data_IF_424880757068
#
_entry.id   IF_424880757068
#
_cell.length_a   1.000
_cell.length_b   1.000
_cell.length_c   1.000
_cell.angle_alpha   90.00
_cell.angle_beta   90.00
_cell.angle_gamma   90.00
#
_symmetry.space_group_name_H-M   'P 1'
#
loop_
_entity.id
_entity.type
_entity.pdbx_description
1 polymer ?
#
# COMPACT_ATOMS: atom_id res chain seq x y z
N UNK A 1 22.16 -13.56 -40.55
CA UNK A 1 21.30 -13.56 -39.72
C UNK A 1 20.72 -13.44 -39.30
N UNK A 2 20.67 -13.17 -38.92
CA UNK A 2 20.25 -13.39 -38.47
C UNK A 2 20.07 -12.55 -37.76
N UNK A 3 19.99 -12.46 -37.25
CA UNK A 3 18.99 -12.65 -36.58
C UNK A 3 18.48 -12.50 -35.84
N UNK A 4 19.27 -12.54 -35.64
CA UNK A 4 18.61 -11.95 -35.13
C UNK A 4 17.92 -11.82 -34.27
N UNK A 5 18.28 -11.78 -34.41
CA UNK A 5 17.64 -11.50 -33.76
C UNK A 5 17.50 -11.07 -33.43
N UNK A 6 17.41 -11.04 -33.16
CA UNK A 6 16.24 -10.87 -32.43
C UNK A 6 16.19 -10.73 -31.78
N UNK A 7 15.94 -10.96 -31.37
CA UNK A 7 15.86 -10.09 -30.77
C UNK A 7 15.66 -10.59 -29.51
N UNK A 8 15.59 -10.28 -30.19
CA UNK A 8 15.26 -9.87 -29.17
C UNK A 8 14.77 -9.77 -28.47
N UNK A 9 14.81 -9.10 -28.65
CA UNK A 9 14.45 -9.00 -28.43
C UNK A 9 13.70 -9.28 -27.33
N UNK A 10 13.76 -8.74 -27.60
CA UNK A 10 12.89 -9.30 -27.00
C UNK A 10 12.74 -8.88 -26.21
N UNK A 11 13.14 -9.34 -25.96
CA UNK A 11 13.08 -8.90 -24.97
C UNK A 11 12.64 -8.53 -24.08
N UNK A 12 13.42 -8.25 -24.37
CA UNK A 12 13.18 -7.92 -23.92
C UNK A 12 11.99 -7.34 -23.33
N UNK A 13 11.96 -6.97 -23.52
CA UNK A 13 10.99 -5.64 -23.19
C UNK A 13 10.18 -6.29 -22.21
N UNK A 14 10.02 -7.50 -21.38
CA UNK A 14 9.09 -7.79 -20.96
C UNK A 14 9.54 -7.17 -19.09
N UNK A 15 11.04 -6.78 -19.51
CA UNK A 15 11.74 -6.48 -18.22
C UNK A 15 10.85 -5.52 -17.27
N UNK A 16 10.65 -4.64 -18.29
CA UNK A 16 9.68 -3.67 -17.55
C UNK A 16 8.97 -4.02 -16.71
N UNK A 17 8.22 -4.88 -16.45
CA UNK A 17 6.66 -5.14 -16.36
C UNK A 17 6.76 -5.23 -14.15
N UNK A 18 7.76 -6.04 -13.60
CA UNK A 18 7.74 -5.51 -12.50
C UNK A 18 7.77 -4.62 -11.35
N UNK A 19 8.14 -3.43 -11.86
CA UNK A 19 8.15 -2.21 -12.06
C UNK A 19 6.43 -1.48 -12.35
N UNK A 20 5.76 -2.17 -12.77
CA UNK A 20 4.57 -1.59 -13.43
C UNK A 20 4.02 -2.27 -12.00
N UNK A 21 4.43 -2.90 -11.52
CA UNK A 21 3.26 -2.93 -9.89
C UNK A 21 3.51 -1.96 -8.69
N UNK A 22 4.22 -1.24 -8.95
CA UNK A 22 4.89 -0.30 -7.78
C UNK A 22 4.32 0.79 -7.84
N UNK A 23 3.93 2.06 -7.28
CA UNK A 23 3.28 3.03 -7.23
C UNK A 23 3.57 4.19 -5.85
N UNK A 24 3.22 4.76 -6.01
CA UNK A 24 3.61 5.87 -5.19
C UNK A 24 2.16 6.33 -4.44
N UNK A 25 1.56 6.36 -3.07
CA UNK A 25 0.40 7.24 -2.67
C UNK A 25 1.22 7.73 -1.73
N UNK A 26 0.16 8.98 -1.42
CA UNK A 26 0.14 9.81 -0.22
C UNK A 26 -0.37 9.02 1.07
N UNK A 27 -0.05 8.47 1.83
CA UNK A 27 -0.44 7.38 2.91
C UNK A 27 -0.51 8.62 4.22
N UNK A 28 -1.19 8.25 5.21
CA UNK A 28 -1.69 8.68 6.58
C UNK A 28 -1.74 7.86 7.79
N UNK A 29 -1.80 7.68 8.66
CA UNK A 29 -2.24 6.90 9.36
C UNK A 29 -3.72 7.06 10.32
N UNK A 30 -4.40 5.82 10.97
CA UNK A 30 -5.04 6.11 11.87
C UNK A 30 -5.44 5.17 13.09
N UNK A 31 -5.74 5.40 14.36
CA UNK A 31 -4.95 5.06 15.68
C UNK A 31 -5.97 5.03 16.71
N UNK A 32 -6.03 5.22 17.76
CA UNK A 32 -6.29 5.20 18.81
C UNK A 32 -7.84 4.64 18.56
N UNK A 33 -8.51 6.28 18.32
CA UNK A 33 -9.79 6.71 18.12
C UNK A 33 -10.57 5.92 17.94
N UNK A 34 -9.91 4.91 16.81
CA UNK A 34 -10.93 3.76 16.13
C UNK A 34 -10.64 2.35 16.41
N UNK A 35 -9.80 2.57 17.26
CA UNK A 35 -9.66 0.93 17.56
C UNK A 35 -10.56 0.19 17.85
N UNK A 36 -10.71 -0.92 18.16
CA UNK A 36 -12.20 -1.71 18.33
C UNK A 36 -13.43 -1.41 17.56
N UNK A 37 -13.15 -0.31 16.60
CA UNK A 37 -14.56 0.09 15.65
C UNK A 37 -14.54 -0.90 14.52
N UNK A 38 -15.93 -0.80 13.88
CA UNK A 38 -16.46 -2.03 12.84
C UNK A 38 -15.82 -1.23 11.43
N UNK A 39 -15.11 -2.11 10.90
CA UNK A 39 -14.20 -1.62 9.36
C UNK A 39 -15.30 -1.40 8.46
N UNK A 40 -14.97 -1.11 7.33
CA UNK A 40 -15.97 -1.23 5.99
C UNK A 40 -16.64 -2.44 5.93
N UNK A 41 -15.24 -3.54 5.55
CA UNK A 41 -15.77 -4.74 5.96
C UNK A 41 -16.42 -5.72 6.58
N UNK A 42 -16.49 -5.24 7.45
CA UNK A 42 -17.02 -5.94 8.72
C UNK A 42 -16.45 -6.04 10.00
N UNK A 43 -14.75 -6.21 9.64
CA UNK A 43 -13.56 -6.73 10.68
C UNK A 43 -14.16 -5.15 12.04
N UNK A 44 -13.53 -5.89 12.99
CA UNK A 44 -13.04 -5.08 14.01
C UNK A 44 -12.19 -4.34 13.94
N UNK A 45 -11.44 -2.95 13.68
CA UNK A 45 -10.27 -2.31 13.73
C UNK A 45 -9.39 -2.30 15.05
N UNK A 46 -8.37 -3.55 14.66
CA UNK A 46 -7.24 -3.69 15.33
C UNK A 46 -5.94 -2.44 14.92
N UNK A 47 -5.80 -1.69 16.46
CA UNK A 47 -4.50 -0.47 15.66
C UNK A 47 -3.17 -1.24 15.62
N UNK A 48 -3.49 -2.41 16.46
CA UNK A 48 -1.49 -2.99 16.06
C UNK A 48 -1.80 -4.04 15.25
N UNK A 49 -2.73 -4.61 14.66
CA UNK A 49 -2.51 -4.75 13.00
C UNK A 49 -1.71 -4.43 11.88
N UNK A 50 -1.68 -4.98 10.93
CA UNK A 50 -1.39 -4.83 9.95
C UNK A 50 -2.33 -4.34 8.76
N UNK A 51 -3.38 -3.19 8.33
CA UNK A 51 -3.95 -2.99 7.71
C UNK A 51 -4.28 -1.57 7.27
N UNK A 52 -4.79 -1.68 6.19
CA UNK A 52 -4.96 -0.21 5.47
C UNK A 52 -6.57 -0.07 5.04
N UNK A 53 -6.97 1.58 5.24
CA UNK A 53 -7.76 1.61 4.04
C UNK A 53 -7.67 2.57 2.89
N UNK A 54 -8.29 1.78 1.81
CA UNK A 54 -8.00 2.78 0.53
C UNK A 54 -9.74 3.00 0.33
N UNK A 55 -9.53 3.99 -1.18
CA UNK A 55 -10.86 4.45 -1.55
C UNK A 55 -12.08 3.05 -2.73
N UNK A 56 -10.66 2.39 -2.82
CA UNK A 56 -11.57 1.63 -3.72
C UNK A 56 -10.77 0.34 -4.10
N UNK A 57 -9.64 -0.38 -3.82
CA UNK A 57 -9.19 -1.11 -3.66
C UNK A 57 -9.89 -1.89 -3.00
N UNK A 58 -9.73 -3.46 -3.86
CA UNK A 58 -10.87 -4.36 -2.87
C UNK A 58 -10.63 -4.95 -1.95
N UNK A 59 -11.55 -5.19 -1.20
CA UNK A 59 -10.71 -6.07 0.49
C UNK A 59 -10.38 -7.44 0.22
N UNK A 60 -9.47 -7.56 1.06
CA UNK A 60 -8.09 -8.55 1.03
C UNK A 60 -7.09 -7.93 0.00
N UNK A 61 -7.13 -7.48 -0.22
CA UNK A 61 -5.88 -6.64 -1.18
C UNK A 61 -4.55 -6.63 -0.69
N UNK A 62 -3.57 -7.43 -0.79
CA UNK A 62 -2.50 -6.83 -0.13
C UNK A 62 -1.07 -5.88 -0.56
N UNK A 63 -0.35 -5.10 0.22
CA UNK A 63 0.13 -4.15 -0.13
C UNK A 63 1.34 -4.28 0.59
N UNK A 64 2.44 -4.29 -0.17
CA UNK A 64 4.26 -4.04 0.22
C UNK A 64 3.84 -2.25 0.37
N UNK A 65 4.21 -2.17 1.67
CA UNK A 65 4.01 -0.28 1.93
C UNK A 65 5.31 0.03 1.87
N UNK A 66 6.23 0.56 1.51
CA UNK A 66 7.67 0.84 2.30
C UNK A 66 7.17 2.61 2.14
N UNK A 67 8.55 2.87 3.57
CA UNK A 67 9.02 4.31 3.71
C UNK A 67 10.15 4.45 4.00
N UNK A 68 10.08 4.23 5.70
CA UNK A 68 11.49 4.21 6.41
C UNK A 68 11.97 2.52 6.19
N UNK A 69 10.62 1.76 6.33
CA UNK A 69 11.04 0.68 6.66
C UNK A 69 9.63 0.01 5.46
N UNK A 70 9.27 -1.28 5.30
CA UNK A 70 8.16 -1.65 5.02
C UNK A 70 7.77 -2.88 5.64
N UNK A 71 6.16 -2.77 5.05
CA UNK A 71 5.03 -3.20 5.70
C UNK A 71 4.26 -3.84 5.09
N UNK A 72 3.59 -5.53 5.25
CA UNK A 72 2.51 -5.98 4.32
C UNK A 72 1.28 -5.48 4.86
N UNK A 73 0.22 -5.17 4.43
CA UNK A 73 -0.89 -4.94 4.82
C UNK A 73 -2.12 -5.45 3.86
N UNK A 74 -3.13 -5.15 4.31
CA UNK A 74 -4.25 -5.82 3.79
C UNK A 74 -5.34 -5.05 4.17
N UNK A 75 -5.69 -4.52 2.78
CA UNK A 75 -7.28 -3.50 2.44
C UNK A 75 -8.42 -4.49 3.10
N UNK A 76 -8.64 -3.49 4.44
CA UNK A 76 -9.89 -4.08 4.91
C UNK A 76 -10.95 -2.98 5.27
N UNK A 77 -10.56 -1.57 5.20
CA UNK A 77 -11.31 -0.55 5.61
C UNK A 77 -11.67 0.26 4.02
N UNK A 78 -12.65 1.53 3.93
CA UNK A 78 -12.60 3.05 2.72
C UNK A 78 -11.75 3.82 3.73
N UNK A 79 -11.53 4.80 2.68
CA UNK A 79 -10.70 6.15 2.86
C UNK A 79 -9.38 6.02 2.40
N UNK A 80 -9.12 7.45 3.31
CA UNK A 80 -9.41 8.01 3.23
C UNK A 80 -9.74 9.37 2.91
N UNK A 81 -11.02 10.07 2.91
CA UNK A 81 -11.16 11.01 2.10
C UNK A 81 -11.15 12.54 2.37
N UNK A 82 -9.82 12.47 3.55
CA UNK A 82 -9.22 13.96 3.49
C UNK A 82 -8.24 14.76 2.33
N UNK A 83 -8.37 15.52 1.46
CA UNK A 83 -7.64 16.24 0.80
C UNK A 83 -7.16 15.04 -0.31
N UNK A 84 -5.54 15.05 -0.73
CA UNK A 84 -5.06 14.01 -1.42
C UNK A 84 -4.92 12.72 -1.03
N UNK A 85 -4.82 12.55 0.11
CA UNK A 85 -4.73 10.58 0.85
C UNK A 85 -5.10 9.95 -0.01
N UNK A 86 -4.18 9.02 0.16
CA UNK A 86 -4.96 7.79 -1.00
C UNK A 86 -4.73 6.06 -0.22
N UNK A 87 -3.80 6.76 1.00
CA UNK A 87 -4.05 5.39 1.89
C UNK A 87 -3.86 5.81 3.21
N UNK A 88 -4.60 5.10 3.68
CA UNK A 88 -4.21 5.06 5.53
C UNK A 88 -3.97 3.90 6.36
N UNK A 89 -2.93 3.84 6.94
CA UNK A 89 -2.81 2.87 7.31
C UNK A 89 -2.72 2.47 8.84
N UNK A 90 -2.74 1.55 9.53
CA UNK A 90 -2.92 1.56 11.01
C UNK A 90 -1.88 1.81 11.37
N UNK A 91 -2.04 1.94 12.78
CA UNK A 91 -1.26 2.27 13.62
C UNK A 91 0.00 1.27 13.20
N UNK A 92 -0.27 -0.20 13.89
CA UNK A 92 1.03 -0.61 13.90
C UNK A 92 1.67 -0.94 12.73
N UNK A 93 1.38 -0.29 11.42
CA UNK A 93 1.41 -0.39 10.31
C UNK A 93 2.81 0.89 10.20
N UNK A 94 2.18 1.83 10.40
CA UNK A 94 2.70 3.20 9.92
C UNK A 94 3.85 3.06 11.24
N UNK A 95 4.10 2.43 12.21
CA UNK A 95 5.36 2.23 13.32
C UNK A 95 5.58 1.64 12.38
N UNK A 96 5.24 0.67 12.17
CA UNK A 96 6.63 -0.29 11.42
C UNK A 96 8.15 0.15 10.23
N UNK A 97 7.04 1.02 9.79
CA UNK A 97 7.61 1.95 8.28
C UNK A 97 7.68 3.06 8.38
N UNK A 98 7.89 4.10 10.21
CA UNK A 98 8.45 5.21 10.44
C UNK A 98 7.52 6.11 10.23
N UNK A 99 6.56 5.91 9.92
CA UNK A 99 5.02 6.79 9.49
C UNK A 99 4.96 7.64 10.28
N UNK A 100 4.86 7.73 11.92
CA UNK A 100 4.50 8.11 12.99
C UNK A 100 4.62 9.70 12.98
N UNK A 101 5.60 9.50 13.26
CA UNK A 101 6.21 11.06 13.26
C UNK A 101 5.83 12.25 11.95
N UNK A 102 5.79 11.59 10.87
CA UNK A 102 5.42 12.83 9.91
C UNK A 102 4.13 12.80 9.67
N UNK A 103 3.40 11.62 10.31
CA UNK A 103 2.12 11.55 9.96
C UNK A 103 1.37 11.57 8.71
N UNK A 104 2.01 12.23 7.72
CA UNK A 104 1.31 12.16 5.78
C UNK A 104 2.77 12.10 5.20
N UNK A 105 2.85 11.17 4.43
CA UNK A 105 3.81 11.13 3.64
C UNK A 105 3.78 10.63 2.46
N UNK A 106 4.37 10.56 1.34
CA UNK A 106 4.32 9.58 0.24
C UNK A 106 5.43 8.25 0.71
N UNK A 107 4.51 7.30 0.36
CA UNK A 107 4.91 6.06 0.64
C UNK A 107 5.27 5.15 -0.71
N UNK A 108 5.64 4.05 -0.65
CA UNK A 108 5.45 3.59 -2.19
C UNK A 108 5.26 2.23 -1.93
N UNK A 109 4.26 1.88 -2.28
CA UNK A 109 2.96 0.70 -2.90
C UNK A 109 3.06 -0.51 -4.03
N UNK A 110 3.08 -1.90 -3.40
CA UNK A 110 3.08 -2.38 -4.28
C UNK A 110 2.06 -3.28 -4.37
N UNK A 111 1.62 -4.10 -4.86
CA UNK A 111 0.63 -5.01 -4.94
C UNK A 111 1.16 -6.84 -4.51
N UNK A 112 1.33 -7.50 -3.46
CA UNK A 112 1.95 -8.29 -3.83
C UNK A 112 1.04 -9.78 -3.43
#
# INVERSE_FOLDING_TARGET
>A
MRKIIGITTAAICCLSLPSESKSTMLASWYGPGFHGRTTANGERYDMHGNTAAHKTLRFGTKLRVCYQGCVDVVVNDRGPYIGARELDLSYGAAQTIGLIGPGVADVTVEFI
#
